data_IF_112637018805
#
_entry.id   IF_112637018805
#
_cell.length_a   1.000
_cell.length_b   1.000
_cell.length_c   1.000
_cell.angle_alpha   90.00
_cell.angle_beta   90.00
_cell.angle_gamma   90.00
#
_symmetry.space_group_name_H-M   'P 1'
#
loop_
_entity.id
_entity.type
_entity.pdbx_description
1 polymer ?
#
# COMPACT_ATOMS: atom_id res chain seq x y z
N UNK A 1 6.33 6.35 -11.44
CA UNK A 1 4.84 6.47 -10.48
C UNK A 1 4.97 5.92 -9.42
N UNK A 2 4.52 7.10 -8.58
CA UNK A 2 4.32 6.72 -6.90
C UNK A 2 3.24 6.56 -6.72
N UNK A 3 3.13 5.19 -5.77
CA UNK A 3 1.66 4.70 -5.43
C UNK A 3 2.08 5.26 -3.51
N UNK A 4 1.25 5.78 -2.83
CA UNK A 4 1.27 5.68 -1.28
C UNK A 4 -0.07 4.94 -1.03
N UNK A 5 0.39 3.75 0.03
CA UNK A 5 -0.20 3.36 0.56
C UNK A 5 -0.83 3.59 2.57
N UNK A 6 -1.79 4.11 2.45
CA UNK A 6 -2.00 4.41 3.58
C UNK A 6 -3.21 3.83 4.71
N UNK A 7 -3.11 3.37 5.83
CA UNK A 7 -4.57 3.34 6.84
C UNK A 7 -4.49 4.21 8.18
N UNK A 8 -5.45 4.11 8.72
CA UNK A 8 -6.00 4.88 9.73
C UNK A 8 -5.56 4.16 10.79
N UNK A 9 -5.49 2.75 11.08
CA UNK A 9 -5.48 1.78 12.12
C UNK A 9 -4.49 0.70 11.50
N UNK A 10 -3.17 0.30 12.46
CA UNK A 10 -2.80 -0.88 12.14
C UNK A 10 -3.39 -2.37 12.05
N UNK A 11 -3.13 -3.87 11.30
CA UNK A 11 -4.09 -4.51 10.93
C UNK A 11 -4.89 -4.76 9.79
N UNK A 12 -4.64 -3.33 9.20
CA UNK A 12 -5.77 -3.40 7.89
C UNK A 12 -5.25 -4.29 6.69
N UNK A 13 -4.07 -5.01 6.74
CA UNK A 13 -3.40 -5.53 5.99
C UNK A 13 -2.55 -4.30 4.14
N UNK A 14 -2.55 -3.18 4.76
CA UNK A 14 -2.12 -2.72 3.79
C UNK A 14 -0.61 -3.34 3.69
N UNK A 15 0.06 -2.92 4.26
CA UNK A 15 1.38 -3.58 3.67
C UNK A 15 1.92 -4.72 3.38
N UNK A 16 0.84 -6.03 3.41
CA UNK A 16 1.09 -7.20 3.21
C UNK A 16 0.31 -7.56 1.55
N UNK A 17 -0.96 -6.64 1.78
CA UNK A 17 -1.57 -5.92 0.26
C UNK A 17 -0.67 -5.56 -0.53
N UNK A 18 0.13 -4.00 -0.07
CA UNK A 18 1.25 -3.33 -1.16
C UNK A 18 2.37 -4.24 -1.68
N UNK A 19 2.43 -5.35 -0.58
CA UNK A 19 4.24 -5.69 -0.96
C UNK A 19 3.42 -7.12 -2.26
N UNK A 20 2.51 -7.33 -1.89
CA UNK A 20 1.71 -8.16 -3.12
C UNK A 20 1.69 -7.87 -4.12
N UNK A 21 1.02 -6.73 -3.76
CA UNK A 21 0.99 -5.83 -5.78
C UNK A 21 2.13 -5.50 -6.36
N UNK A 22 3.32 -5.07 -5.24
CA UNK A 22 4.96 -4.80 -5.72
C UNK A 22 5.39 -6.15 -6.49
N UNK A 23 5.12 -7.66 -5.69
CA UNK A 23 5.48 -8.48 -6.74
C UNK A 23 4.58 -9.29 -8.23
N UNK A 24 3.41 -8.61 -8.20
CA UNK A 24 2.50 -9.33 -9.09
C UNK A 24 3.03 -7.92 -10.37
N UNK A 25 3.12 -6.82 -9.96
CA UNK A 25 3.69 -5.88 -10.82
C UNK A 25 4.76 -6.44 -11.61
N UNK A 26 6.45 -6.30 -10.50
CA UNK A 26 7.25 -6.97 -11.15
C UNK A 26 7.07 -8.73 -12.41
N UNK A 27 6.40 -9.47 -11.86
CA UNK A 27 5.81 -10.18 -12.51
C UNK A 27 5.29 -9.91 -13.92
N UNK A 28 4.76 -8.57 -13.90
CA UNK A 28 4.01 -8.35 -15.22
C UNK A 28 5.10 -6.98 -16.07
N UNK A 29 6.77 -7.46 -15.44
CA UNK A 29 7.49 -7.23 -16.26
C UNK A 29 8.25 -5.37 -15.88
N UNK A 30 7.43 -5.12 -14.81
CA UNK A 30 7.51 -3.63 -14.22
C UNK A 30 8.96 -3.23 -13.19
N UNK A 31 9.86 -3.03 -13.27
CA UNK A 31 10.66 -2.39 -12.08
C UNK A 31 9.64 -1.62 -11.41
N UNK A 32 10.14 -2.13 -10.24
CA UNK A 32 9.18 -1.98 -8.69
C UNK A 32 10.25 -1.57 -7.91
N UNK A 33 10.15 -0.71 -7.21
CA UNK A 33 10.78 0.06 -5.67
C UNK A 33 9.61 -0.30 -4.40
N UNK A 34 9.52 -0.60 -3.73
CA UNK A 34 8.69 -0.53 -2.50
C UNK A 34 9.43 -0.10 -1.22
N UNK A 35 8.89 1.34 -0.86
CA UNK A 35 9.71 2.10 0.28
C UNK A 35 9.04 1.75 1.27
N UNK A 36 9.47 1.56 2.54
CA UNK A 36 8.65 1.23 3.67
C UNK A 36 9.34 2.26 4.72
N UNK A 37 8.18 3.21 4.24
CA UNK A 37 7.56 4.31 5.11
C UNK A 37 7.03 4.02 6.59
N UNK A 38 6.93 2.91 6.80
CA UNK A 38 6.02 2.68 8.27
C UNK A 38 7.26 2.69 9.49
N UNK A 39 7.34 4.05 9.33
CA UNK A 39 8.75 4.29 10.16
C UNK A 39 8.71 3.56 12.02
N UNK A 40 7.34 3.65 12.19
CA UNK A 40 7.46 3.38 13.60
C UNK A 40 7.41 1.46 13.51
N UNK A 41 7.65 0.89 12.54
CA UNK A 41 6.98 -0.63 12.41
C UNK A 41 6.95 -1.25 11.14
N UNK A 42 8.17 -1.15 10.61
CA UNK A 42 8.73 -1.35 9.11
C UNK A 42 8.35 -2.91 8.87
N UNK A 43 7.86 -3.64 8.60
CA UNK A 43 7.17 -4.87 8.07
C UNK A 43 7.61 -5.85 6.70
N UNK A 44 7.57 -4.61 5.68
CA UNK A 44 8.14 -5.26 4.18
C UNK A 44 9.23 -6.24 4.44
N UNK A 45 10.32 -6.29 5.26
CA UNK A 45 11.40 -7.10 5.12
C UNK A 45 10.52 -8.73 5.60
N UNK A 46 9.76 -8.74 6.84
CA UNK A 46 8.99 -9.75 7.09
C UNK A 46 8.12 -10.64 5.59
N UNK A 47 7.54 -9.46 5.45
CA UNK A 47 6.73 -10.30 4.22
C UNK A 47 7.35 -10.72 2.68
N UNK A 48 7.95 -10.33 2.69
CA UNK A 48 8.98 -10.62 1.49
C UNK A 48 10.12 -11.69 2.21
N UNK A 49 9.98 -12.27 3.27
CA UNK A 49 10.92 -13.46 4.10
C UNK A 49 12.18 -13.48 3.77
N UNK A 50 12.69 -12.02 4.07
CA UNK A 50 14.05 -11.08 4.22
C UNK A 50 14.44 -11.22 5.91
N UNK A 51 15.30 -12.41 6.58
CA UNK A 51 14.97 -12.81 7.85
C UNK A 51 16.35 -11.02 8.08
N UNK A 52 16.99 -10.83 7.95
CA UNK A 52 17.89 -9.68 8.12
C UNK A 52 16.92 -8.10 8.33
N UNK A 53 15.86 -8.29 7.48
CA UNK A 53 14.92 -7.00 7.23
C UNK A 53 13.83 -7.13 8.31
N UNK A 54 13.49 -8.07 8.87
CA UNK A 54 12.11 -8.68 9.49
C UNK A 54 11.41 -7.01 10.10
N UNK A 55 12.42 -6.74 10.87
CA UNK A 55 12.38 -5.70 11.30
C UNK A 55 12.40 -4.04 11.09
N UNK A 56 13.23 -3.97 9.78
CA UNK A 56 14.00 -2.94 8.85
C UNK A 56 15.71 -3.36 9.17
N UNK A 57 16.18 -2.47 8.23
CA UNK A 57 17.75 -2.49 8.61
C UNK A 57 18.27 -1.89 10.06
N UNK A 58 19.28 -2.20 10.21
CA UNK A 58 20.01 -2.13 11.62
C UNK A 58 21.05 -0.52 10.88
N UNK A 59 21.23 -0.20 9.80
CA UNK A 59 21.92 0.83 9.04
C UNK A 59 21.91 1.42 8.36
N UNK A 60 21.38 2.39 7.86
CA UNK A 60 20.97 3.08 6.73
C UNK A 60 19.66 3.08 6.01
N UNK A 61 18.19 2.50 6.90
CA UNK A 61 16.85 3.07 6.19
C UNK A 61 16.89 4.22 6.12
N UNK A 62 15.47 3.84 5.64
CA UNK A 62 14.75 5.21 5.17
C UNK A 62 14.41 6.11 6.43
N UNK A 63 14.44 5.93 7.75
CA UNK A 63 13.87 6.56 8.27
C UNK A 63 15.51 7.68 8.43
N UNK A 64 16.71 6.63 8.48
CA UNK A 64 18.05 7.66 9.20
C UNK A 64 18.55 8.55 7.69
N UNK A 65 17.36 7.87 6.61
CA UNK A 65 17.76 9.07 5.52
C UNK A 65 17.30 10.22 5.27
N UNK A 66 15.95 10.16 5.86
CA UNK A 66 14.94 11.48 5.99
C UNK A 66 15.74 12.21 7.25
N UNK A 67 16.06 11.59 8.37
CA UNK A 67 16.84 11.85 9.20
C UNK A 67 18.26 13.07 8.89
N UNK A 68 18.53 12.95 7.55
CA UNK A 68 20.06 13.03 7.67
C UNK A 68 21.41 11.95 7.97
N UNK A 69 21.29 11.03 9.00
CA UNK A 69 21.95 10.29 8.84
C UNK A 69 22.48 9.58 8.19
N UNK A 70 22.28 9.65 7.10
CA UNK A 70 22.64 8.51 5.86
C UNK A 70 22.53 9.61 4.24
N UNK A 71 23.20 9.25 3.70
CA UNK A 71 23.31 10.20 2.23
C UNK A 71 22.39 9.23 1.09
N UNK A 72 22.62 7.98 1.58
CA UNK A 72 21.96 7.10 0.62
C UNK A 72 21.15 6.05 0.92
N UNK A 73 19.70 5.64 1.30
CA UNK A 73 19.29 4.72 1.81
C UNK A 73 19.78 3.49 1.60
N UNK A 74 20.12 2.46 2.34
CA UNK A 74 19.92 1.26 1.79
C UNK A 74 18.81 0.55 0.93
N UNK A 75 19.09 -0.61 0.01
CA UNK A 75 18.70 -1.08 -0.37
C UNK A 75 18.45 -2.32 -1.16
N UNK A 76 17.91 -3.49 -1.16
CA UNK A 76 17.98 -4.53 -1.68
C UNK A 76 17.29 -4.98 -2.63
N UNK A 77 17.86 -5.84 -3.62
CA UNK A 77 17.27 -6.99 -4.34
C UNK A 77 16.32 -7.77 -3.73
N UNK A 78 14.82 -7.92 -3.74
CA UNK A 78 14.54 -9.16 -2.91
C UNK A 78 14.13 -10.45 -3.06
N UNK A 79 14.38 -10.79 -4.70
CA UNK A 79 14.62 -12.17 -4.99
C UNK A 79 16.08 -12.57 -5.00
N UNK A 80 17.18 -11.75 -4.86
CA UNK A 80 18.57 -12.06 -4.05
C UNK A 80 18.71 -12.48 -2.84
N UNK A 81 17.91 -11.91 -2.16
CA UNK A 81 17.98 -12.35 -0.11
C UNK A 81 16.75 -12.20 0.30
N UNK A 82 15.82 -12.88 -0.10
CA UNK A 82 14.46 -13.62 0.20
C UNK A 82 14.85 -14.80 0.81
N UNK A 83 14.26 -15.48 2.08
CA UNK A 83 14.85 -17.15 2.19
C UNK A 83 13.64 -18.12 1.45
N UNK A 84 12.92 -17.46 0.86
CA UNK A 84 11.66 -18.04 0.23
C UNK A 84 12.50 -18.46 -1.24
N UNK A 85 12.32 -20.12 -1.70
CA UNK A 85 13.41 -20.31 -2.71
C UNK A 85 12.47 -20.14 -4.39
N UNK A 86 11.12 -20.00 -4.16
CA UNK A 86 10.22 -19.78 -5.32
C UNK A 86 9.96 -18.01 -5.13
N UNK A 87 10.35 -17.26 -4.37
CA UNK A 87 10.26 -15.64 -4.84
C UNK A 87 11.87 -15.35 -5.33
N UNK A 88 12.89 -16.31 -4.93
CA UNK A 88 13.77 -15.87 -5.74
C UNK A 88 14.13 -16.32 -7.24
N UNK A 89 12.95 -17.34 -7.92
CA UNK A 89 12.95 -17.56 -9.30
C UNK A 89 12.51 -16.40 -9.87
N UNK A 90 12.84 -15.61 -10.94
CA UNK A 90 12.89 -14.25 -11.29
C UNK A 90 11.93 -15.36 -13.24
N UNK A 91 11.08 -15.64 -13.46
CA UNK A 91 10.38 -15.76 -15.23
C UNK A 91 10.83 -15.14 -16.07
N UNK A 92 11.17 -15.18 -16.76
CA UNK A 92 11.58 -14.25 -18.70
C UNK A 92 10.58 -13.46 -18.16
N UNK A 93 11.48 -12.09 -18.55
CA UNK A 93 10.33 -11.20 -18.83
C UNK A 93 10.27 -10.49 -17.69
N UNK A 94 9.85 -11.00 -16.33
CA UNK A 94 9.94 -9.98 -14.90
C UNK A 94 10.41 -9.12 -14.97
N UNK A 95 10.62 -7.89 -14.13
CA UNK A 95 11.03 -6.36 -14.17
C UNK A 95 11.78 -6.92 -12.59
N UNK A 96 12.63 -6.00 -12.07
CA UNK A 96 12.94 -5.85 -10.67
C UNK A 96 12.22 -5.75 -9.39
N UNK A 97 12.35 -6.33 -8.07
CA UNK A 97 11.52 -6.15 -7.26
C UNK A 97 12.50 -5.69 -6.17
N UNK A 98 12.96 -4.29 -5.80
CA UNK A 98 13.71 -3.63 -4.85
C UNK A 98 12.79 -3.15 -3.66
N UNK A 99 13.55 -3.62 -2.38
CA UNK A 99 13.06 -2.85 -1.04
C UNK A 99 13.97 -1.71 -0.88
N UNK A 100 13.00 -0.73 -0.40
CA UNK A 100 14.15 -0.12 0.41
C UNK A 100 13.56 0.15 1.58
N UNK A 101 14.10 -0.53 2.80
CA UNK A 101 13.32 -0.92 4.03
C UNK A 101 13.73 0.51 5.34
N UNK A 102 12.88 0.58 5.78
CA UNK A 102 12.66 1.19 6.75
C UNK A 102 13.85 1.01 8.21
N UNK A 103 14.03 1.92 9.11
CA UNK A 103 15.07 1.16 10.44
C UNK A 103 14.37 0.53 11.88
N UNK A 104 15.13 -0.53 12.17
CA UNK A 104 14.98 -1.14 13.39
C UNK A 104 15.29 0.10 14.42
N UNK A 105 13.45 0.05 14.98
CA UNK A 105 13.39 1.23 16.53
C UNK A 105 13.37 2.91 15.44
N UNK A 106 12.85 2.63 14.70
CA UNK A 106 12.55 3.84 13.68
C UNK A 106 11.51 4.45 14.62
N UNK A 107 11.04 5.69 14.75
CA UNK A 107 9.76 6.48 14.90
C UNK A 107 9.01 7.60 14.42
N UNK A 108 7.93 8.40 14.96
CA UNK A 108 7.46 9.36 14.76
C UNK A 108 8.78 10.79 14.80
N UNK A 109 8.83 11.61 14.21
CA UNK A 109 9.58 12.85 14.32
C UNK A 109 8.69 13.88 14.54
N UNK A 110 9.06 15.08 14.59
CA UNK A 110 8.79 16.27 14.16
C UNK A 110 9.06 16.63 12.83
N UNK A 111 7.93 16.47 12.15
CA UNK A 111 8.91 17.27 10.69
C UNK A 111 9.23 18.55 10.04
N UNK A 112 10.14 18.64 9.33
CA UNK A 112 11.18 19.88 9.17
C UNK A 112 11.35 19.94 7.38
N UNK A 113 11.69 20.99 7.05
CA UNK A 113 11.93 21.28 5.89
C UNK A 113 12.68 20.73 4.93
N UNK A 114 13.81 20.36 5.96
CA UNK A 114 14.71 19.44 5.96
C UNK A 114 14.32 17.85 5.28
N UNK A 115 13.74 17.66 6.02
CA UNK A 115 12.64 16.25 5.97
C UNK A 115 11.98 16.22 4.62
N UNK A 116 11.38 17.03 4.43
CA UNK A 116 10.63 17.26 2.98
C UNK A 116 11.32 17.21 1.74
N UNK A 117 12.45 18.14 1.74
CA UNK A 117 13.39 18.04 0.88
C UNK A 117 13.80 16.88 0.40
N UNK A 118 14.86 16.30 1.88
CA UNK A 118 14.70 14.50 1.73
C UNK A 118 14.11 13.25 0.86
N UNK A 119 12.90 13.65 1.04
CA UNK A 119 11.89 12.90 0.56
C UNK A 119 11.32 13.58 -0.68
N UNK A 120 11.63 14.82 -1.26
CA UNK A 120 11.29 15.18 -2.62
C UNK A 120 12.56 14.48 -3.54
N UNK A 121 13.59 14.45 -2.87
CA UNK A 121 15.08 14.21 -3.61
C UNK A 121 15.15 12.70 -3.46
N UNK A 122 14.77 11.73 -3.07
CA UNK A 122 14.89 10.53 -2.93
C UNK A 122 13.29 10.03 -3.79
N UNK A 123 11.85 10.83 -3.88
CA UNK A 123 10.98 10.46 -4.35
C UNK A 123 11.50 10.31 -6.41
N UNK A 124 12.10 11.38 -6.37
CA UNK A 124 12.51 12.08 -8.17
C UNK A 124 13.86 11.06 -7.98
N UNK A 125 14.46 10.48 -7.49
CA UNK A 125 15.46 9.52 -7.68
C UNK A 125 14.86 8.36 -7.96
N UNK A 126 14.05 7.73 -7.21
CA UNK A 126 13.22 6.27 -7.49
C UNK A 126 12.14 6.30 -8.60
N UNK A 127 11.61 7.61 -8.80
CA UNK A 127 10.61 7.71 -10.08
C UNK A 127 11.63 7.69 -11.21
N UNK A 128 13.37 8.00 -11.43
CA UNK A 128 13.27 8.36 -12.40
C UNK A 128 14.20 6.61 -12.83
N UNK A 129 14.19 5.50 -11.62
CA UNK A 129 14.74 4.03 -11.91
C UNK A 129 13.91 3.52 -11.83
N UNK A 130 12.74 3.49 -11.41
CA UNK A 130 11.70 1.87 -11.62
C UNK A 130 10.66 3.05 -12.00
N UNK A 131 9.75 2.07 -12.92
CA UNK A 131 8.11 2.26 -13.63
C UNK A 131 7.14 2.51 -12.18
N UNK A 132 7.48 1.54 -11.09
CA UNK A 132 6.79 2.20 -10.03
C UNK A 132 7.01 2.05 -8.57
N UNK A 133 6.62 2.98 -7.53
CA UNK A 133 7.54 3.58 -6.70
C UNK A 133 6.11 3.29 -5.53
N UNK A 134 6.17 2.05 -4.47
CA UNK A 134 5.00 1.95 -3.79
C UNK A 134 5.60 2.88 -2.78
N UNK A 135 4.88 3.66 -2.41
CA UNK A 135 5.50 4.29 -0.56
C UNK A 135 4.40 3.31 0.86
N UNK A 136 4.73 2.99 1.35
CA UNK A 136 4.04 2.50 1.92
C UNK A 136 4.18 3.06 3.92
N UNK A 137 3.24 4.22 3.88
CA UNK A 137 3.01 4.80 4.67
C UNK A 137 2.55 4.33 6.01
N UNK A 138 3.37 4.82 7.47
CA UNK A 138 2.79 4.40 9.00
C UNK A 138 1.19 4.68 8.98
N UNK A 139 0.72 3.61 10.19
CA UNK A 139 -0.69 3.73 10.45
C UNK A 139 -1.34 5.25 11.13
N UNK A 140 -2.72 5.63 10.48
CA UNK A 140 -2.63 6.92 11.12
C UNK A 140 -2.20 7.94 10.45
N UNK A 141 -2.21 9.54 10.99
CA UNK A 141 -1.62 10.32 11.17
C UNK A 141 -0.61 10.58 11.46
N UNK A 142 0.52 10.29 10.69
CA UNK A 142 2.25 10.41 11.05
C UNK A 142 2.71 11.52 10.39
N UNK A 143 4.19 11.54 10.52
CA UNK A 143 4.90 12.73 10.46
C UNK A 143 5.10 12.38 8.72
N UNK A 144 5.35 10.78 8.31
CA UNK A 144 5.71 10.46 6.67
C UNK A 144 4.08 10.17 5.79
N UNK A 145 3.28 10.48 6.50
CA UNK A 145 2.07 10.64 5.80
C UNK A 145 2.27 12.60 5.51
N UNK A 146 2.36 13.28 6.60
CA UNK A 146 2.10 14.68 6.13
C UNK A 146 3.68 15.23 5.44
N UNK A 147 4.49 14.44 5.03
CA UNK A 147 6.28 14.87 4.61
C UNK A 147 6.25 14.50 3.16
N UNK A 148 5.19 13.61 3.13
CA UNK A 148 4.32 12.74 1.72
C UNK A 148 3.61 13.59 1.04
N UNK A 149 2.74 14.13 1.60
CA UNK A 149 1.77 15.25 0.75
C UNK A 149 2.38 15.93 0.80
N UNK A 150 3.49 16.91 1.04
CA UNK A 150 4.26 17.88 1.04
C UNK A 150 5.22 18.00 -0.34
N UNK A 151 5.73 16.89 -0.12
CA UNK A 151 6.60 16.57 -1.34
C UNK A 151 5.97 16.40 -2.60
N UNK A 152 4.58 15.97 -2.47
CA UNK A 152 4.19 15.69 -3.83
C UNK A 152 3.16 17.00 -4.13
N UNK A 153 3.50 17.76 -3.11
CA UNK A 153 2.18 18.71 -3.34
C UNK A 153 2.52 19.61 -4.47
N UNK A 154 1.64 20.29 -5.36
CA UNK A 154 1.68 21.62 -6.42
C UNK A 154 2.65 22.37 -6.47
N UNK A 155 2.68 23.14 -5.33
CA UNK A 155 3.83 24.00 -4.84
C UNK A 155 5.73 23.35 -5.15
N UNK A 156 5.33 21.97 -4.64
CA UNK A 156 7.23 21.87 -4.83
C UNK A 156 7.14 20.72 -6.58
N UNK A 157 5.93 20.22 -6.79
CA UNK A 157 6.64 19.27 -8.47
C UNK A 157 5.21 20.21 -9.30
N UNK A 158 6.20 20.85 -10.62
CA UNK A 158 5.48 21.59 -11.12
C UNK A 158 5.19 20.41 -11.95
N UNK A 159 3.83 20.70 -12.34
CA UNK A 159 2.91 19.52 -13.81
C UNK A 159 4.07 20.08 -14.69
N UNK A 160 4.63 18.53 -15.03
CA UNK A 160 4.89 18.24 -16.65
C UNK A 160 4.34 18.67 -17.58
N UNK A 161 4.35 19.61 -18.83
CA UNK A 161 3.92 19.58 -19.94
C UNK A 161 2.65 18.07 -20.54
N UNK A 162 3.46 17.18 -19.83
CA UNK A 162 3.13 15.91 -20.30
C UNK A 162 1.88 15.22 -19.82
N UNK A 163 1.22 15.96 -18.93
CA UNK A 163 -0.18 15.75 -17.69
C UNK A 163 -0.38 14.85 -17.08
N UNK A 164 0.72 13.76 -16.88
CA UNK A 164 0.71 12.45 -16.23
C UNK A 164 1.50 12.69 -14.83
N UNK A 165 1.28 13.23 -13.67
CA UNK A 165 1.70 13.41 -12.59
C UNK A 165 0.88 12.14 -12.21
N UNK A 166 1.89 11.18 -12.39
CA UNK A 166 1.76 9.59 -11.87
C UNK A 166 1.61 9.34 -10.23
N UNK A 167 1.34 9.95 -9.50
CA UNK A 167 0.74 9.70 -8.52
C UNK A 167 -0.75 9.40 -8.22
N UNK A 168 -0.83 8.44 -7.01
CA UNK A 168 -1.57 7.72 -6.97
C UNK A 168 -1.71 7.47 -5.47
N UNK A 169 -2.80 7.09 -4.67
CA UNK A 169 -3.00 7.24 -2.83
C UNK A 169 -4.03 6.07 -2.59
N UNK A 170 -3.85 5.48 -2.29
CA UNK A 170 -4.49 3.75 -1.96
C UNK A 170 -4.54 4.12 -0.21
N UNK A 171 -6.14 4.16 0.13
CA UNK A 171 -6.49 3.89 1.02
C UNK A 171 -7.09 2.81 1.72
N UNK A 172 -6.42 2.08 3.23
CA UNK A 172 -6.60 0.87 2.93
C UNK A 172 -7.64 0.85 4.33
N UNK A 173 -8.71 -0.26 3.86
CA UNK A 173 -9.75 -0.41 5.52
C UNK A 173 -9.96 -1.89 5.24
N UNK A 174 -9.74 -2.42 6.08
CA UNK A 174 -10.46 -3.59 6.72
C UNK A 174 -12.02 -4.06 6.75
N UNK A 175 -12.45 -4.95 6.34
CA UNK A 175 -13.82 -5.65 6.47
C UNK A 175 -14.26 -5.62 8.18
N UNK A 176 -14.49 -4.67 8.38
CA UNK A 176 -14.54 -4.27 10.05
C UNK A 176 -15.34 -3.01 10.00
N UNK A 177 -16.41 -2.54 10.80
CA UNK A 177 -16.73 -1.58 11.65
C UNK A 177 -16.05 -0.39 11.95
N UNK A 178 -15.61 -1.24 12.71
CA UNK A 178 -13.81 0.06 12.89
C UNK A 178 -13.21 0.31 12.02
N UNK A 179 -12.48 -0.18 11.22
CA UNK A 179 -11.86 -0.04 9.86
C UNK A 179 -12.60 1.35 9.20
N UNK A 180 -13.65 0.76 8.90
CA UNK A 180 -14.38 1.19 7.98
C UNK A 180 -14.41 3.16 8.52
N UNK A 181 -15.27 3.33 9.29
CA UNK A 181 -15.52 4.76 9.93
C UNK A 181 -13.89 5.18 10.41
N UNK A 182 -12.83 4.55 10.87
CA UNK A 182 -11.41 4.83 10.45
C UNK A 182 -11.22 5.63 9.45
N UNK A 183 -11.17 4.70 8.23
CA UNK A 183 -10.71 5.32 7.33
C UNK A 183 -11.50 6.50 6.32
N UNK A 184 -12.45 6.39 6.70
CA UNK A 184 -13.46 7.77 6.69
C UNK A 184 -13.23 9.20 7.32
N UNK A 185 -12.80 8.56 7.92
CA UNK A 185 -12.16 9.61 9.28
C UNK A 185 -10.62 10.36 9.05
N UNK A 186 -10.00 9.62 8.43
CA UNK A 186 -8.53 9.52 8.34
C UNK A 186 -8.66 10.42 6.90
N UNK A 187 -9.60 10.06 5.94
CA UNK A 187 -9.81 10.84 4.29
C UNK A 187 -10.59 12.16 4.72
N UNK A 188 -11.14 12.20 5.67
CA UNK A 188 -12.22 13.41 5.04
C UNK A 188 -12.43 14.65 6.54
N UNK A 189 -12.62 13.86 7.60
CA UNK A 189 -12.41 14.64 9.01
C UNK A 189 -11.08 15.57 9.39
N UNK A 190 -11.23 16.58 10.49
CA UNK A 190 -10.24 17.66 10.72
C UNK A 190 -8.87 16.60 10.70
N UNK A 191 -7.79 17.31 9.99
CA UNK A 191 -6.08 16.96 10.10
C UNK A 191 -6.38 15.33 9.73
N UNK A 192 -7.50 14.97 8.26
CA UNK A 192 -7.32 13.91 8.01
C UNK A 192 -6.49 14.43 6.62
N UNK A 193 -6.50 13.43 5.51
CA UNK A 193 -5.59 13.52 4.06
C UNK A 193 -6.00 15.00 3.14
N UNK A 194 -7.64 14.64 3.17
CA UNK A 194 -8.17 15.67 2.18
C UNK A 194 -7.69 16.92 3.05
N UNK A 195 -7.83 17.46 3.85
CA UNK A 195 -7.87 18.57 4.31
C UNK A 195 -6.55 19.11 4.54
N UNK A 196 -5.21 18.19 4.66
CA UNK A 196 -3.73 18.20 4.93
C UNK A 196 -3.66 18.70 3.39
N UNK A 197 -3.77 17.67 2.06
CA UNK A 197 -3.65 17.88 0.98
C UNK A 197 -3.91 19.19 0.65
N UNK A 198 -5.27 19.54 1.12
CA UNK A 198 -5.60 20.93 0.34
C UNK A 198 -4.77 21.95 1.21
N UNK A 199 -4.15 21.92 2.50
CA UNK A 199 -3.09 23.03 3.04
C UNK A 199 -1.86 22.62 2.06
N UNK A 200 -1.79 21.82 1.93
CA UNK A 200 -0.48 21.58 0.74
C UNK A 200 -0.34 22.32 -0.60
N UNK A 201 -1.87 22.58 -0.58
CA UNK A 201 -1.70 23.16 -1.66
C UNK A 201 -2.71 22.68 -3.00
N UNK A 202 -2.76 21.43 -2.58
CA UNK A 202 -3.91 21.09 -3.69
C UNK A 202 -5.43 21.75 -3.65
N UNK A 203 -5.69 21.63 -4.99
CA UNK A 203 -7.24 21.45 -4.93
C UNK A 203 -7.90 20.45 -4.99
N UNK A 204 -8.89 20.44 -4.28
CA UNK A 204 -9.97 19.32 -3.49
C UNK A 204 -10.40 18.14 -4.22
N UNK A 205 -10.41 18.91 -5.18
CA UNK A 205 -11.49 18.09 -6.66
C UNK A 205 -9.84 17.33 -7.23
N UNK A 206 -8.91 17.87 -7.45
CA UNK A 206 -7.88 17.32 -7.89
C UNK A 206 -7.04 16.14 -7.34
N UNK A 207 -7.10 16.64 -5.77
CA UNK A 207 -6.72 15.49 -4.97
C UNK A 207 -7.60 14.12 -4.81
N UNK A 208 -8.71 14.08 -4.96
CA UNK A 208 -9.99 13.00 -4.69
C UNK A 208 -9.58 12.58 -5.88
N UNK A 209 -9.45 12.81 -7.31
CA UNK A 209 -8.47 11.78 -8.39
C UNK A 209 -7.69 11.37 -8.48
N UNK A 210 -7.06 11.50 -7.07
CA UNK A 210 -5.44 10.72 -6.98
C UNK A 210 -5.74 9.76 -5.94
N UNK A 211 -6.98 9.71 -5.24
CA UNK A 211 -7.50 8.62 -4.06
C UNK A 211 -8.27 7.39 -4.65
N UNK A 212 -7.73 5.89 -4.22
CA UNK A 212 -8.81 5.24 -4.18
C UNK A 212 -8.66 4.39 -2.96
N UNK A 213 -9.65 3.80 -2.63
CA UNK A 213 -9.77 2.83 -1.14
C UNK A 213 -9.70 1.04 -1.74
N UNK A 214 -8.65 0.74 -1.00
CA UNK A 214 -8.62 -1.13 -1.07
C UNK A 214 -9.19 -1.07 0.46
N UNK A 215 -10.40 -2.42 0.12
CA UNK A 215 -11.07 -3.07 1.11
C UNK A 215 -10.27 -4.69 1.37
N UNK A 216 -9.91 -4.70 2.21
CA UNK A 216 -9.17 -5.93 2.96
C UNK A 216 -9.73 -6.97 3.35
N UNK A 217 -9.67 -8.32 3.49
CA UNK A 217 -9.92 -9.01 4.38
C UNK A 217 -11.42 -9.49 3.95
N UNK A 218 -12.38 -9.52 3.06
CA UNK A 218 -13.10 -9.59 1.91
C UNK A 218 -13.89 -11.10 2.69
N UNK A 219 -14.94 -11.32 3.31
CA UNK A 219 -15.21 -12.77 3.77
C UNK A 219 -15.90 -13.45 2.79
N UNK A 220 -15.31 -14.79 2.02
CA UNK A 220 -16.45 -15.23 0.77
C UNK A 220 -17.38 -15.64 1.44
N UNK A 221 -18.08 -15.07 0.64
CA UNK A 221 -20.05 -15.84 1.53
C UNK A 221 -20.40 -17.03 0.95
N UNK A 222 -20.16 -17.15 -0.25
CA UNK A 222 -20.36 -18.92 -1.19
C UNK A 222 -19.05 -20.00 -0.66
N UNK A 223 -18.18 -19.72 0.22
CA UNK A 223 -17.14 -20.74 0.78
C UNK A 223 -17.88 -21.07 2.67
N UNK A 224 -18.45 -20.37 2.92
CA UNK A 224 -19.34 -20.34 4.22
C UNK A 224 -20.45 -21.76 3.97
N UNK A 225 -20.53 -21.86 2.49
CA UNK A 225 -22.11 -22.85 2.90
C UNK A 225 -21.38 -24.76 3.21
N UNK A 226 -20.30 -24.73 2.89
CA UNK A 226 -19.88 -26.44 3.48
C UNK A 226 -19.70 -26.17 4.85
N UNK A 227 -19.00 -25.78 5.58
CA UNK A 227 -19.04 -25.52 6.62
C UNK A 227 -19.76 -24.74 7.93
N UNK A 228 -20.96 -23.92 7.57
CA UNK A 228 -21.78 -23.08 8.52
C UNK A 228 -22.67 -23.34 8.36
N UNK A 229 -23.66 -22.53 9.24
CA UNK A 229 -24.95 -22.98 8.90
C UNK A 229 -25.80 -21.83 8.02
N UNK A 230 -26.81 -21.81 8.11
CA UNK A 230 -27.78 -21.22 6.59
C UNK A 230 -27.96 -19.64 7.97
N UNK A 231 -27.57 -19.56 8.81
CA UNK A 231 -28.09 -18.21 9.86
C UNK A 231 -26.95 -17.59 9.55
N UNK A 232 -25.53 -18.11 9.73
CA UNK A 232 -23.99 -17.47 9.64
C UNK A 232 -23.81 -16.96 8.61
N UNK A 233 -24.19 -17.74 7.45
CA UNK A 233 -24.22 -17.35 5.78
C UNK A 233 -24.90 -16.48 5.81
N UNK A 234 -25.88 -15.73 6.21
CA UNK A 234 -27.60 -15.04 6.19
C UNK A 234 -26.61 -13.26 7.23
N UNK A 235 -25.94 -13.59 8.04
CA UNK A 235 -25.68 -12.91 8.90
C UNK A 235 -23.94 -12.05 8.01
N UNK A 236 -23.06 -13.34 7.94
CA UNK A 236 -21.87 -12.28 6.67
C UNK A 236 -22.51 -11.64 5.67
N UNK A 237 -23.23 -12.00 5.06
CA UNK A 237 -24.18 -11.22 3.70
C UNK A 237 -24.31 -9.63 4.29
N UNK A 238 -25.98 -9.82 5.13
CA UNK A 238 -26.09 -8.23 6.11
C UNK A 238 -25.03 -7.92 6.40
N UNK A 239 -23.96 -8.21 7.11
CA UNK A 239 -22.61 -7.63 7.53
C UNK A 239 -21.89 -7.00 6.50
N UNK A 240 -21.90 -7.78 5.29
CA UNK A 240 -21.30 -7.12 4.19
C UNK A 240 -21.86 -5.67 3.39
N UNK A 241 -23.36 -6.02 3.58
CA UNK A 241 -24.11 -4.74 2.74
C UNK A 241 -24.25 -3.74 3.94
N UNK A 242 -23.94 -4.03 4.92
CA UNK A 242 -24.16 -2.94 6.12
C UNK A 242 -22.48 -2.16 5.77
N UNK A 243 -21.55 -3.10 6.20
CA UNK A 243 -20.54 -2.18 5.54
C UNK A 243 -20.59 -1.81 4.34
N UNK A 244 -20.84 -2.03 3.35
CA UNK A 244 -21.37 -1.26 2.04
C UNK A 244 -21.93 0.07 2.58
N UNK A 245 -22.75 0.09 3.14
CA UNK A 245 -23.78 1.26 3.20
C UNK A 245 -22.93 2.04 4.20
N UNK A 246 -22.65 1.63 4.82
CA UNK A 246 -21.51 2.11 5.81
C UNK A 246 -20.59 3.05 5.07
N UNK A 247 -19.65 2.24 4.57
CA UNK A 247 -18.73 3.07 3.41
C UNK A 247 -18.87 4.28 2.71
N UNK A 248 -20.30 3.86 1.63
CA UNK A 248 -20.87 4.98 0.78
C UNK A 248 -21.25 6.47 1.92
N UNK A 249 -22.07 5.94 3.43
CA UNK A 249 -22.29 7.03 4.53
C UNK A 249 -21.32 7.58 4.89
N UNK A 250 -19.66 7.35 4.52
CA UNK A 250 -18.48 7.76 4.92
C UNK A 250 -18.17 8.34 3.14
N UNK A 251 -18.42 8.36 2.46
CA UNK A 251 -17.60 9.25 1.24
C UNK A 251 -16.61 7.82 0.63
N UNK A 252 -16.97 7.00 1.03
CA UNK A 252 -16.23 5.37 0.69
C UNK A 252 -16.88 4.33 0.11
N UNK A 253 -17.48 5.22 -0.65
CA UNK A 253 -18.45 4.66 -1.59
C UNK A 253 -17.61 3.66 -2.93
N UNK A 254 -18.51 3.01 -3.98
CA UNK A 254 -18.28 2.45 -4.70
C UNK A 254 -16.92 3.02 -5.82
N UNK A 255 -17.27 4.79 -5.84
CA UNK A 255 -16.43 5.30 -6.83
C UNK A 255 -15.05 5.30 -6.65
N UNK A 256 -14.89 5.14 -4.80
CA UNK A 256 -13.60 5.48 -4.74
C UNK A 256 -12.82 4.08 -4.54
N UNK A 257 -13.80 2.64 -4.82
CA UNK A 257 -13.21 1.88 -4.72
C UNK A 257 -12.07 1.08 -6.07
N UNK A 258 -10.86 0.83 -5.39
CA UNK A 258 -9.95 0.53 -6.25
C UNK A 258 -10.09 -1.29 -6.03
N UNK A 259 -10.34 -1.83 -5.08
CA UNK A 259 -10.57 -3.41 -5.04
C UNK A 259 -10.50 -3.59 -3.87
N UNK A 260 -10.62 -5.15 -3.70
CA UNK A 260 -11.10 -6.07 -3.08
C UNK A 260 -10.19 -6.93 -2.19
N UNK A 261 -9.71 -7.53 -1.41
CA UNK A 261 -8.42 -8.73 -1.39
C UNK A 261 -9.49 -9.45 -0.36
N UNK A 262 -9.84 -11.14 -0.47
CA UNK A 262 -10.53 -11.53 -0.17
C UNK A 262 -9.87 -12.69 1.67
N UNK A 263 -10.65 -12.77 2.30
CA UNK A 263 -9.85 -13.54 3.46
C UNK A 263 -9.27 -14.36 3.17
N UNK A 264 -8.18 -14.33 3.65
CA UNK A 264 -7.21 -15.25 2.98
C UNK A 264 -6.64 -16.11 4.26
N UNK A 265 -6.65 -17.35 4.66
CA UNK A 265 -5.69 -17.62 5.91
C UNK A 265 -4.36 -17.84 5.97
N UNK A 266 -3.47 -18.20 5.11
CA UNK A 266 -2.49 -17.90 4.55
C UNK A 266 -1.74 -15.95 5.00
N UNK A 267 -2.72 -15.13 5.07
CA UNK A 267 -2.64 -14.05 4.91
C UNK A 267 -2.22 -13.76 6.75
N UNK A 268 -3.59 -14.47 7.14
CA UNK A 268 -4.04 -14.69 8.37
C UNK A 268 -2.76 -14.70 9.38
N UNK A 269 -2.30 -15.47 9.09
CA UNK A 269 -0.96 -16.71 9.96
C UNK A 269 0.23 -16.12 9.62
N UNK A 270 0.84 -15.72 8.41
CA UNK A 270 2.36 -15.69 7.80
C UNK A 270 2.53 -14.50 7.59
N UNK A 271 1.45 -13.60 6.56
CA UNK A 271 1.63 -12.29 6.25
C UNK A 271 2.82 -12.01 5.36
N UNK A 272 2.48 -12.94 3.72
CA UNK A 272 3.51 -12.84 3.07
C UNK A 272 3.21 -12.94 1.75
N UNK A 273 4.16 -13.16 0.77
CA UNK A 273 3.80 -12.86 -0.42
C UNK A 273 3.00 -13.99 -0.95
N UNK A 274 2.17 -14.68 -1.45
CA UNK A 274 1.09 -15.48 -2.29
C UNK A 274 1.65 -15.70 -3.43
N UNK A 275 2.10 -17.18 -3.87
CA UNK A 275 3.03 -17.32 -4.89
C UNK A 275 1.68 -18.31 -6.03
N UNK A 276 1.84 -18.25 -6.94
CA UNK A 276 0.91 -19.75 -7.96
C UNK A 276 1.21 -20.67 -7.46
N UNK A 277 2.42 -20.91 -7.32
CA UNK A 277 2.97 -21.83 -6.36
C UNK A 277 1.80 -22.62 -4.64
N UNK A 278 1.64 -21.71 -4.67
CA UNK A 278 0.80 -21.64 -2.93
C UNK A 278 -0.55 -22.03 -3.22
N UNK A 279 -1.17 -21.34 -4.48
CA UNK A 279 -2.42 -21.96 -4.84
C UNK A 279 -2.38 -23.58 -5.76
N UNK A 280 -1.18 -23.47 -6.49
CA UNK A 280 -1.31 -24.91 -6.91
C UNK A 280 -0.72 -25.95 -5.86
N UNK A 281 -0.03 -25.48 -4.68
CA UNK A 281 -0.73 -26.27 -3.43
C UNK A 281 -1.57 -26.57 -2.71
N UNK A 282 -2.61 -25.49 -3.26
CA UNK A 282 -3.80 -25.16 -2.36
C UNK A 282 -4.20 -24.88 -0.92
N UNK A 283 -2.59 -24.30 -0.27
CA UNK A 283 -2.27 -23.93 0.26
C UNK A 283 -3.20 -21.74 0.33
N UNK A 284 -2.84 -21.44 -0.78
CA UNK A 284 -3.53 -20.32 -0.99
C UNK A 284 -4.82 -20.25 -1.86
N UNK A 285 -5.82 -19.13 -1.78
CA UNK A 285 -6.88 -19.19 -2.72
C UNK A 285 -6.74 -18.98 -4.16
N UNK A 286 -7.58 -19.61 -5.34
CA UNK A 286 -6.99 -18.26 -6.53
C UNK A 286 -7.90 -17.63 -6.34
N UNK A 287 -8.78 -16.94 -5.81
CA UNK A 287 -9.46 -15.75 -5.91
C UNK A 287 -8.40 -14.87 -5.11
N UNK A 288 -7.42 -15.35 -4.48
CA UNK A 288 -6.16 -14.11 -3.71
C UNK A 288 -5.43 -13.82 -4.67
N UNK A 289 -4.63 -14.19 -5.58
CA UNK A 289 -3.66 -13.83 -6.78
C UNK A 289 -4.43 -13.12 -7.59
N UNK A 290 -5.45 -13.63 -8.02
CA UNK A 290 -6.46 -12.72 -8.85
C UNK A 290 -6.96 -11.50 -8.19
N UNK A 291 -7.10 -11.86 -7.01
CA UNK A 291 -7.69 -10.03 -6.49
C UNK A 291 -5.67 -9.17 -6.15
N UNK A 292 -5.29 -9.55 -6.08
CA UNK A 292 -3.51 -9.31 -6.25
C UNK A 292 -3.28 -8.56 -8.01
N UNK A 293 -3.61 -9.69 -8.78
CA UNK A 293 -3.10 -9.43 -10.30
C UNK A 293 -4.39 -8.20 -10.88
N UNK A 294 -5.52 -8.19 -10.12
CA UNK A 294 -6.63 -7.50 -10.74
C UNK A 294 -5.99 -5.62 -9.80
N UNK A 295 -5.97 -5.62 -8.37
CA UNK A 295 -5.19 -4.45 -8.43
C UNK A 295 -4.18 -4.05 -8.74
N UNK A 296 -2.87 -4.58 -9.01
CA UNK A 296 -1.85 -4.29 -9.75
C UNK A 296 -2.16 -3.81 -10.90
N UNK A 297 -2.91 -4.33 -11.61
CA UNK A 297 -3.32 -4.26 -12.94
C UNK A 297 -4.04 -2.70 -12.86
N UNK A 298 -4.94 -2.39 -12.56
CA UNK A 298 -5.80 -1.08 -11.76
C UNK A 298 -5.01 -0.29 -11.15
N UNK A 299 -4.12 -0.24 -10.53
CA UNK A 299 -3.53 0.88 -9.91
C UNK A 299 -1.83 1.34 -10.70
N UNK A 300 -2.18 0.22 -12.09
CA UNK A 300 -1.40 1.24 -13.05
C UNK A 300 -2.01 1.90 -14.41
N UNK A 301 -3.27 1.15 -14.40
CA UNK A 301 -3.94 2.18 -15.86
C UNK A 301 -4.45 3.30 -15.30
N UNK A 302 -4.08 4.36 -16.01
CA UNK A 302 -4.40 5.26 -16.14
C UNK A 302 -6.42 4.97 -16.54
N UNK A 303 -6.87 4.80 -17.31
CA UNK A 303 -8.97 4.87 -17.30
C UNK A 303 -9.28 4.06 -16.50
N UNK A 304 -8.80 3.40 -15.27
CA UNK A 304 -9.15 2.87 -14.55
C UNK A 304 -9.53 4.08 -12.85
N UNK A 305 -8.87 5.17 -13.48
CA UNK A 305 -8.28 6.62 -13.03
C UNK A 305 -9.07 7.55 -12.98
N UNK A 306 -9.83 8.03 -14.21
CA UNK A 306 -10.94 8.91 -14.90
C UNK A 306 -11.82 8.79 -14.66
N UNK A 307 -12.54 9.65 -14.82
CA UNK A 307 -14.43 9.87 -14.63
C UNK A 307 -14.69 9.92 -13.55
N UNK A 308 -13.85 10.77 -12.73
CA UNK A 308 -15.07 11.79 -11.19
C UNK A 308 -14.66 13.02 -11.26
#
# INVERSE_FOLDING_TARGET
MLIFSSSDKGGTGRSVTSCNMAYRLSLLGRDVAYLDFDFGSPTAGAIFEIPKLERGTQDGGLHSFILGQTTVPTRVDVRKVTERPALQERPSGSGKLTLFPGDVGGAEFHLSDDHIKAAISLFQTVEREFDVCIVDLSAGRSSALDMSLNAISPRVRKKTREGNDRVRWLLFHRWTTQHVIAAGGLLFEQNGILPCAVEAGFAQADFMRLVRTVRTAVPDASAFGEKTTAEQTRWVVRSDDHLKALAQGRGLGQDLLAGTTPLEPMLLWREQVIMDLDVNRRLAKPATTQAFDKLAIRVVDDHAWEGF
#
